data_IF_733291206725
#
_entry.id   IF_733291206725
#
_cell.length_a   1.000
_cell.length_b   1.000
_cell.length_c   1.000
_cell.angle_alpha   90.00
_cell.angle_beta   90.00
_cell.angle_gamma   90.00
#
_symmetry.space_group_name_H-M   'P 1'
#
loop_
_entity.id
_entity.type
_entity.pdbx_description
1 polymer ?
#
# COMPACT_ATOMS: atom_id res chain seq x y z
N UNK A 1 -15.53 -6.43 -6.53
CA UNK A 1 -15.69 -7.30 -7.78
C UNK A 1 -14.61 -8.50 -7.04
N UNK A 2 -14.68 -9.82 -7.43
CA UNK A 2 -13.56 -11.01 -7.07
C UNK A 2 -12.71 -11.13 -7.69
N UNK A 3 -11.35 -10.72 -7.18
CA UNK A 3 -9.86 -11.54 -7.57
C UNK A 3 -9.57 -12.40 -6.74
N UNK A 4 -8.82 -13.42 -7.95
CA UNK A 4 -7.73 -14.23 -7.07
C UNK A 4 -6.43 -12.99 -6.20
N UNK A 5 -5.82 -13.56 -5.64
CA UNK A 5 -4.74 -12.75 -4.79
C UNK A 5 -3.12 -12.65 -5.98
N UNK A 6 -3.50 -13.35 -6.87
CA UNK A 6 -2.41 -13.09 -8.15
C UNK A 6 -2.91 -11.46 -8.97
N UNK A 7 -4.24 -11.31 -9.04
CA UNK A 7 -4.89 -10.62 -9.55
C UNK A 7 -4.99 -9.39 -9.31
N UNK A 8 -4.98 -9.39 -7.33
CA UNK A 8 -4.75 -8.42 -6.71
C UNK A 8 -3.60 -7.83 -6.86
N UNK A 9 -2.53 -8.36 -6.92
CA UNK A 9 -0.98 -7.94 -6.86
C UNK A 9 -0.40 -7.53 -8.47
N UNK A 10 -1.63 -8.24 -9.39
CA UNK A 10 -1.28 -7.62 -10.96
C UNK A 10 -1.71 -5.99 -11.01
N UNK A 11 -2.83 -5.60 -9.89
CA UNK A 11 -3.46 -4.57 -9.85
C UNK A 11 -2.43 -3.49 -8.73
N UNK A 12 -1.87 -4.25 -7.98
CA UNK A 12 -1.13 -3.31 -6.80
C UNK A 12 -0.04 -2.88 -8.01
N UNK A 13 0.34 -3.63 -8.68
CA UNK A 13 1.97 -3.72 -9.36
C UNK A 13 1.65 -2.84 -10.92
N UNK A 14 0.53 -2.14 -11.13
CA UNK A 14 0.00 -1.55 -12.44
C UNK A 14 1.50 -0.33 -12.66
N UNK A 15 1.70 0.19 -13.85
CA UNK A 15 2.84 1.15 -14.05
C UNK A 15 2.46 2.18 -13.35
N UNK A 16 3.47 2.48 -12.51
CA UNK A 16 3.20 4.04 -11.57
C UNK A 16 3.51 5.27 -12.43
N UNK A 17 2.93 6.04 -11.83
CA UNK A 17 3.09 7.51 -12.60
C UNK A 17 3.97 8.33 -11.82
N UNK A 18 4.46 9.23 -12.59
CA UNK A 18 5.88 10.02 -11.53
C UNK A 18 5.27 10.91 -10.80
N UNK A 19 4.39 10.92 -10.36
CA UNK A 19 3.45 12.00 -9.36
C UNK A 19 3.04 11.41 -8.36
N UNK A 20 3.17 9.83 -8.68
CA UNK A 20 2.54 9.03 -7.36
C UNK A 20 3.64 9.23 -6.21
N UNK A 21 3.16 8.67 -4.94
CA UNK A 21 4.23 8.72 -4.19
C UNK A 21 4.41 6.84 -3.54
N UNK A 22 5.87 6.69 -4.37
CA UNK A 22 6.47 5.72 -4.40
C UNK A 22 7.95 5.82 -3.83
N UNK A 23 8.38 4.75 -3.44
CA UNK A 23 10.13 4.88 -3.39
C UNK A 23 10.57 4.01 -4.28
N UNK A 24 11.34 4.31 -5.36
CA UNK A 24 12.40 3.41 -6.36
C UNK A 24 13.54 3.15 -5.37
N UNK A 25 12.78 1.58 -5.12
CA UNK A 25 13.96 0.55 -4.92
C UNK A 25 14.42 0.11 -6.26
N UNK A 26 16.15 0.23 -6.02
CA UNK A 26 16.40 -0.81 -7.16
C UNK A 26 15.88 -1.61 -7.89
N UNK A 27 14.81 -2.37 -7.46
CA UNK A 27 13.63 -3.56 -7.80
C UNK A 27 12.74 -3.15 -8.85
N UNK A 28 12.47 -1.65 -8.61
CA UNK A 28 10.95 -1.01 -9.14
C UNK A 28 9.81 -1.39 -10.16
N UNK A 29 9.98 -3.05 -10.61
CA UNK A 29 9.22 -4.00 -11.56
C UNK A 29 9.60 -5.19 -10.93
N UNK A 30 9.35 -5.43 -9.67
CA UNK A 30 9.20 -6.42 -9.32
C UNK A 30 8.25 -7.81 -9.86
N UNK A 31 7.00 -7.08 -10.55
CA UNK A 31 6.10 -7.97 -10.92
C UNK A 31 5.36 -8.64 -9.77
N UNK A 32 4.07 -9.02 -10.18
CA UNK A 32 3.05 -10.23 -9.68
C UNK A 32 3.53 -11.34 -8.81
N UNK A 33 4.55 -11.79 -9.43
CA UNK A 33 5.58 -12.87 -8.86
C UNK A 33 6.76 -12.97 -7.71
N UNK A 34 6.87 -11.31 -7.62
CA UNK A 34 7.69 -11.02 -6.34
C UNK A 34 7.18 -10.65 -5.45
N UNK A 35 5.78 -10.27 -5.11
CA UNK A 35 4.68 -10.15 -4.33
C UNK A 35 4.36 -11.84 -3.71
N UNK A 36 3.51 -12.65 -4.91
CA UNK A 36 3.15 -13.52 -4.10
C UNK A 36 4.95 -14.73 -3.92
N UNK A 37 5.91 -14.59 -4.52
CA UNK A 37 7.04 -14.96 -3.57
C UNK A 37 7.13 -14.58 -2.25
N UNK A 38 7.41 -13.20 -1.74
CA UNK A 38 7.44 -12.38 -0.56
C UNK A 38 6.53 -13.11 0.17
N UNK A 39 5.04 -12.99 -0.03
CA UNK A 39 3.96 -13.55 0.45
C UNK A 39 3.97 -15.10 1.05
N UNK A 40 4.74 -15.77 0.14
CA UNK A 40 4.78 -17.86 0.47
C UNK A 40 6.02 -17.39 1.23
N UNK A 41 7.21 -16.51 1.26
CA UNK A 41 8.52 -17.31 2.06
C UNK A 41 8.27 -16.94 3.18
N UNK A 42 7.06 -16.01 3.96
CA UNK A 42 7.55 -15.73 5.32
C UNK A 42 6.17 -16.88 5.99
N UNK A 43 6.71 -16.93 7.44
CA UNK A 43 6.10 -18.15 8.35
C UNK A 43 4.40 -17.34 8.35
N UNK A 44 3.58 -18.16 8.27
CA UNK A 44 1.91 -18.02 8.93
C UNK A 44 1.80 -16.94 10.00
N UNK A 45 2.78 -16.77 11.11
CA UNK A 45 2.34 -15.70 12.11
C UNK A 45 2.97 -14.41 11.24
N UNK A 46 3.41 -14.70 10.45
CA UNK A 46 3.89 -13.22 9.64
C UNK A 46 2.64 -12.91 8.34
N UNK A 47 2.53 -13.17 8.18
CA UNK A 47 1.14 -13.28 7.21
C UNK A 47 -0.12 -12.66 6.87
N UNK A 48 -0.45 -11.14 7.18
CA UNK A 48 -1.17 -10.73 7.69
C UNK A 48 -1.97 -9.68 6.38
N UNK A 49 -2.79 -10.81 6.03
CA UNK A 49 -4.14 -9.97 4.66
C UNK A 49 -5.61 -9.94 5.48
N UNK A 50 -5.92 -8.55 6.42
CA UNK A 50 -6.54 -8.48 6.77
C UNK A 50 -8.01 -8.21 5.67
N UNK A 51 -8.63 -9.46 6.38
CA UNK A 51 -9.97 -8.98 5.05
C UNK A 51 -10.86 -8.02 6.01
N UNK A 52 -12.01 -7.98 5.20
CA UNK A 52 -13.33 -6.76 5.66
C UNK A 52 -13.65 -7.34 6.84
N UNK A 53 -14.18 -6.44 8.67
CA UNK A 53 -14.60 -6.98 9.71
C UNK A 53 -13.45 -7.37 10.53
N UNK A 54 -12.07 -7.07 10.44
CA UNK A 54 -10.98 -6.98 11.83
C UNK A 54 -11.14 -7.73 11.99
N UNK A 55 -10.98 -9.08 11.07
CA UNK A 55 -10.56 -10.98 11.88
C UNK A 55 -9.67 -11.03 10.65
N UNK A 56 -8.09 -11.13 11.88
CA UNK A 56 -7.00 -11.62 11.16
C UNK A 56 -7.55 -13.20 10.51
N UNK A 57 -7.09 -13.36 8.86
CA UNK A 57 -7.03 -14.67 8.44
C UNK A 57 -5.36 -14.60 7.90
N UNK A 58 -5.07 -16.20 8.89
CA UNK A 58 -3.86 -16.56 8.03
C UNK A 58 -3.63 -17.12 7.24
N UNK A 59 -2.87 -17.17 6.10
CA UNK A 59 -2.71 -17.95 4.76
C UNK A 59 -2.22 -18.86 5.35
N UNK A 60 -2.54 -20.24 5.90
CA UNK A 60 -2.04 -21.19 5.98
C UNK A 60 -2.78 -22.50 4.68
N UNK A 61 -1.41 -23.08 4.03
CA UNK A 61 -1.34 -23.64 3.48
C UNK A 61 -2.75 -23.85 2.25
N UNK A 62 -2.41 -22.58 1.57
CA UNK A 62 -3.53 -22.42 -0.04
C UNK A 62 -2.69 -22.37 -0.56
N UNK A 63 -3.47 -23.27 -2.22
CA UNK A 63 -2.25 -22.68 -3.46
C UNK A 63 -2.79 -20.98 -3.86
N UNK A 64 -2.67 -20.19 -3.05
CA UNK A 64 -2.59 -18.71 -2.91
C UNK A 64 -3.18 -18.22 -4.61
N UNK A 65 -2.60 -18.49 -5.22
CA UNK A 65 -2.96 -18.49 -6.73
C UNK A 65 -4.52 -18.58 -7.11
N UNK A 66 -5.64 -19.23 -6.86
CA UNK A 66 -6.71 -19.67 -7.10
C UNK A 66 -7.34 -18.95 -6.06
N UNK A 67 -7.25 -18.63 -4.67
CA UNK A 67 -8.62 -18.16 -3.77
C UNK A 67 -8.70 -16.68 -4.13
N UNK A 68 -10.82 -16.84 -4.67
CA UNK A 68 -10.78 -15.79 -5.00
C UNK A 68 -11.16 -14.49 -3.64
N UNK A 69 -10.55 -13.93 -3.56
CA UNK A 69 -11.19 -12.48 -2.73
C UNK A 69 -12.15 -10.87 -3.10
N UNK A 70 -13.29 -10.79 -2.26
CA UNK A 70 -13.90 -10.04 -2.85
C UNK A 70 -13.23 -8.76 -2.52
N UNK A 71 -13.31 -7.62 -3.52
CA UNK A 71 -12.43 -6.51 -3.35
C UNK A 71 -13.54 -5.52 -3.69
N UNK A 72 -13.83 -4.03 -3.01
CA UNK A 72 -14.78 -3.66 -2.71
C UNK A 72 -14.73 -2.47 -1.34
N UNK A 73 -15.07 -1.66 -1.43
CA UNK A 73 -14.64 -0.31 -0.47
C UNK A 73 -13.44 -0.12 -1.32
N UNK A 74 -12.47 0.50 -0.07
CA UNK A 74 -11.03 1.15 -0.20
C UNK A 74 -10.34 0.06 0.61
N UNK A 75 -9.10 -0.38 -0.54
CA UNK A 75 -7.77 -1.06 0.64
C UNK A 75 -6.68 -0.25 -0.13
N UNK A 76 -5.47 -0.66 1.04
CA UNK A 76 -4.50 -0.42 0.82
C UNK A 76 -3.38 -1.22 1.29
N UNK A 77 -2.49 -1.21 0.34
CA UNK A 77 -1.54 -2.21 0.72
C UNK A 77 -0.15 -1.11 0.79
N UNK A 78 0.50 -1.23 1.97
CA UNK A 78 1.35 -0.87 2.17
C UNK A 78 2.81 -1.85 2.43
N UNK A 79 4.18 -1.46 1.55
CA UNK A 79 5.52 -2.12 2.08
C UNK A 79 6.28 -1.39 2.23
N UNK A 80 7.22 -2.03 3.38
CA UNK A 80 8.27 -1.69 4.05
C UNK A 80 9.53 -2.06 3.48
N UNK A 81 10.15 -1.20 3.41
CA UNK A 81 11.91 -1.62 2.53
C UNK A 81 12.66 -2.15 3.33
N UNK A 82 12.79 -1.76 4.07
CA UNK A 82 13.90 -2.40 5.59
C UNK A 82 13.72 -3.79 6.20
N UNK A 83 12.29 -3.98 6.78
CA UNK A 83 11.98 -5.57 6.62
C UNK A 83 11.31 -6.10 5.26
N UNK A 84 11.23 -5.97 4.29
CA UNK A 84 11.02 -6.66 3.26
C UNK A 84 9.21 -7.42 3.49
N UNK A 85 8.65 -6.25 4.34
CA UNK A 85 7.05 -6.42 4.87
C UNK A 85 6.13 -5.77 4.29
N UNK A 86 4.97 -6.44 4.42
CA UNK A 86 3.60 -5.64 3.58
C UNK A 86 2.47 -6.19 4.49
N UNK A 87 1.55 -5.16 4.16
CA UNK A 87 0.30 -5.07 4.95
C UNK A 87 -1.04 -5.01 3.97
N UNK A 88 -2.00 -4.95 3.76
CA UNK A 88 -3.19 -5.00 3.21
C UNK A 88 -3.87 -5.10 4.18
N UNK A 89 -4.50 -3.33 4.11
CA UNK A 89 -5.66 -2.94 4.90
C UNK A 89 -7.08 -2.50 4.37
N UNK A 90 -7.95 -3.24 4.70
CA UNK A 90 -9.45 -2.90 4.77
C UNK A 90 -9.98 -1.52 5.47
N UNK A 91 -10.03 -0.44 4.67
CA UNK A 91 -10.99 0.67 4.99
C UNK A 91 -12.08 1.27 4.55
N UNK A 92 -13.11 2.12 5.17
CA UNK A 92 -14.50 1.90 4.64
C UNK A 92 -14.56 3.53 4.51
N UNK A 93 -13.56 4.36 4.58
CA UNK A 93 -13.66 6.06 4.32
C UNK A 93 -12.16 6.44 3.54
N UNK A 94 -12.33 7.63 3.00
CA UNK A 94 -10.87 7.95 2.48
C UNK A 94 -10.09 8.49 4.13
N UNK A 95 -10.80 9.13 4.35
CA UNK A 95 -10.55 10.31 6.07
C UNK A 95 -9.35 9.12 6.46
N UNK A 96 -10.05 7.51 6.66
CA UNK A 96 -9.15 6.52 6.93
C UNK A 96 -8.14 6.10 6.66
N UNK A 97 -8.01 6.62 4.98
CA UNK A 97 -6.87 6.00 4.15
C UNK A 97 -6.40 7.08 4.54
N UNK A 98 -6.25 8.52 4.52
CA UNK A 98 -5.47 10.06 4.72
C UNK A 98 -4.93 9.42 6.33
N UNK A 99 -5.67 9.18 7.08
CA UNK A 99 -4.80 8.78 8.59
C UNK A 99 -3.58 7.96 8.84
N UNK A 100 -3.71 6.69 7.66
CA UNK A 100 -2.86 5.61 7.56
C UNK A 100 -1.69 6.49 6.85
N UNK A 101 -1.68 6.80 5.74
CA UNK A 101 -0.57 7.52 4.90
C UNK A 101 -0.21 8.53 5.13
N UNK A 102 -1.06 9.57 6.23
CA UNK A 102 -0.25 10.86 7.32
C UNK A 102 0.18 10.38 8.75
N UNK A 103 -0.23 8.96 8.95
CA UNK A 103 -0.25 8.48 9.93
C UNK A 103 1.53 8.06 10.48
N UNK A 104 2.43 8.21 11.77
CA UNK A 104 3.87 7.61 11.99
C UNK A 104 4.42 6.74 11.31
N UNK A 105 3.22 5.71 10.60
CA UNK A 105 3.65 4.49 9.74
C UNK A 105 3.67 4.45 8.21
N UNK A 106 3.19 5.65 8.20
CA UNK A 106 2.40 5.83 6.46
C UNK A 106 3.89 6.52 5.82
N UNK A 107 3.95 8.00 5.45
CA UNK A 107 4.48 8.58 4.53
C UNK A 107 5.51 9.20 5.28
N UNK A 108 5.90 9.41 6.49
CA UNK A 108 6.88 9.97 7.22
C UNK A 108 7.38 8.86 7.91
N UNK A 109 6.87 7.70 7.96
CA UNK A 109 7.97 6.91 8.08
C UNK A 109 9.00 6.29 7.21
N UNK A 110 10.40 6.11 7.24
CA UNK A 110 11.73 6.59 6.61
C UNK A 110 11.75 5.10 5.38
N UNK A 111 11.25 3.89 6.01
CA UNK A 111 11.26 2.28 5.63
C UNK A 111 9.88 2.38 5.02
N UNK A 112 8.98 3.07 4.67
CA UNK A 112 7.99 3.15 3.61
C UNK A 112 8.08 3.09 2.61
N UNK A 113 8.01 2.18 1.65
CA UNK A 113 8.24 1.97 0.34
C UNK A 113 7.21 2.17 -0.53
N UNK A 114 5.97 1.53 -0.41
CA UNK A 114 5.22 1.83 -1.56
C UNK A 114 3.71 1.91 -0.14
N UNK A 115 2.72 2.77 -0.94
CA UNK A 115 1.45 2.91 -0.71
C UNK A 115 0.45 2.97 -1.70
N UNK A 116 -0.24 1.98 -1.64
CA UNK A 116 -0.99 1.81 -2.93
C UNK A 116 -2.36 1.92 -2.57
N UNK A 117 -3.63 2.63 -2.98
CA UNK A 117 -4.85 2.39 -2.69
C UNK A 117 -5.43 2.23 -3.70
N UNK A 118 -6.58 0.89 -3.65
CA UNK A 118 -7.70 0.69 -4.24
C UNK A 118 -8.94 0.28 -4.10
N UNK A 119 -10.05 1.19 -4.94
CA UNK A 119 -10.93 1.17 -4.49
C UNK A 119 -12.27 0.93 -5.42
N UNK A 120 -12.95 -0.20 -4.74
CA UNK A 120 -13.78 -1.08 -5.49
C UNK A 120 -13.30 -1.40 -6.74
N UNK A 121 -11.78 -1.94 -6.27
CA UNK A 121 -11.20 -3.54 -7.20
C UNK A 121 -10.53 -2.59 -8.22
N UNK A 122 -10.12 -1.28 -8.21
CA UNK A 122 -9.11 -0.71 -9.22
C UNK A 122 -8.25 0.07 -8.24
N UNK A 123 -7.32 -0.18 -8.79
CA UNK A 123 -6.16 1.05 -8.74
C UNK A 123 -6.29 2.36 -8.68
N UNK A 124 -6.29 3.18 -7.66
CA UNK A 124 -6.57 4.83 -8.07
C UNK A 124 -5.13 5.48 -7.87
N UNK A 125 -4.45 5.84 -8.41
CA UNK A 125 -3.63 6.84 -8.62
C UNK A 125 -3.52 8.43 -7.90
N UNK A 126 -2.69 8.51 -6.46
CA UNK A 126 -2.82 9.54 -6.20
C UNK A 126 -1.27 10.21 -5.64
N UNK A 127 -1.24 11.38 -6.24
CA UNK A 127 -0.37 12.37 -5.57
C UNK A 127 -0.81 12.71 -4.59
N UNK A 128 0.26 13.15 -3.33
CA UNK A 128 0.70 13.79 -1.70
C UNK A 128 1.37 15.05 -2.57
N UNK A 129 0.72 16.26 -2.16
CA UNK A 129 0.76 17.55 -2.42
C UNK A 129 1.09 18.15 -0.49
N UNK A 130 1.76 19.25 -0.46
CA UNK A 130 2.16 20.04 0.33
C UNK A 130 0.56 21.31 0.21
N UNK A 131 0.78 22.01 1.26
CA UNK A 131 -0.50 23.25 1.45
C UNK A 131 -0.03 23.96 0.07
N UNK A 132 0.85 24.01 -0.26
CA UNK A 132 1.11 25.21 -1.45
C UNK A 132 0.87 24.59 -2.71
N UNK A 133 0.73 23.22 -2.91
CA UNK A 133 0.47 22.36 -3.95
C UNK A 133 1.49 21.84 -4.71
N UNK A 134 2.58 22.00 -4.02
CA UNK A 134 4.00 21.08 -5.10
C UNK A 134 3.56 19.49 -4.02
N UNK A 135 3.97 18.69 -5.93
CA UNK A 135 3.87 17.62 -5.25
C UNK A 135 5.10 16.72 -4.46
N UNK A 136 4.58 16.01 -3.50
CA UNK A 136 5.59 15.53 -2.17
C UNK A 136 6.35 13.53 -2.73
N UNK A 137 7.47 13.89 -3.45
CA UNK A 137 8.04 12.65 -3.48
C UNK A 137 8.52 12.04 -1.86
N UNK A 138 8.76 10.94 -2.00
CA UNK A 138 10.09 9.71 -0.68
C UNK A 138 10.71 10.73 -0.18
N UNK A 139 11.77 10.99 -1.58
CA UNK A 139 13.17 11.74 -1.41
C UNK A 139 12.86 13.19 0.05
N UNK A 140 11.63 13.60 -0.25
CA UNK A 140 11.24 14.50 0.38
C UNK A 140 10.98 14.92 1.97
N UNK A 141 10.67 13.31 2.50
CA UNK A 141 10.47 12.77 3.65
C UNK A 141 11.69 12.71 4.68
N UNK A 142 12.75 12.43 3.98
CA UNK A 142 14.00 11.84 4.20
C UNK A 142 14.48 12.87 4.78
N UNK A 143 14.45 14.14 4.60
CA UNK A 143 15.64 15.19 5.03
C UNK A 143 15.17 15.99 5.97
N UNK A 144 14.00 15.45 6.24
CA UNK A 144 13.03 16.56 7.76
C UNK A 144 12.81 15.88 8.88
N UNK A 145 12.91 16.50 10.31
CA UNK A 145 12.52 16.00 11.58
C UNK A 145 11.25 16.54 11.50
N UNK A 146 9.81 16.08 10.94
CA UNK A 146 8.71 16.55 11.12
C UNK A 146 7.48 16.07 12.95
N UNK A 147 7.44 17.16 13.42
CA UNK A 147 6.78 16.94 14.51
C UNK A 147 5.61 17.55 14.25
N UNK A 148 4.74 17.00 13.94
CA UNK A 148 3.38 17.40 13.79
C UNK A 148 2.85 17.59 12.07
N UNK A 149 2.40 16.82 11.78
CA UNK A 149 2.31 16.94 10.35
C UNK A 149 0.15 16.69 9.86
N UNK A 150 -0.34 16.25 10.96
CA UNK A 150 -1.75 16.05 10.43
C UNK A 150 -2.49 17.52 9.48
N UNK A 151 -2.06 18.27 9.65
CA UNK A 151 -2.25 19.33 7.90
C UNK A 151 -1.74 19.64 7.50
N UNK A 152 -0.78 19.26 7.36
CA UNK A 152 0.27 19.83 6.25
C UNK A 152 0.30 19.34 4.47
N UNK A 153 -0.50 18.15 4.79
CA UNK A 153 -0.08 17.72 3.27
C UNK A 153 -1.69 17.26 2.97
N UNK A 154 -2.12 16.32 1.74
CA UNK A 154 -3.20 16.63 1.15
C UNK A 154 -3.24 15.46 0.13
N UNK A 155 -4.31 14.22 -0.21
CA UNK A 155 -4.11 13.43 -1.26
C UNK A 155 -5.11 14.34 -2.75
N UNK A 156 -4.42 13.79 -3.44
CA UNK A 156 -5.25 14.74 -4.98
C UNK A 156 -4.98 13.25 -6.14
N UNK A 157 -5.82 12.84 -6.31
CA UNK A 157 -6.57 11.94 -7.59
C UNK A 157 -5.79 12.00 -9.16
N UNK A 158 -5.05 11.48 -9.45
CA UNK A 158 -4.30 11.57 -10.89
C UNK A 158 -5.35 11.36 -11.96
#
# INVERSE_FOLDING_TARGET
MKYTIRQLFEVIDEVKDENEFFYELDGGNEGADYFIKLITNFSPKEKEIIRSECNEQYLNDLSLGEQKIWIGGFLIFERMAHEEDYRILRVNTMDEVEKIIFGKAGITNMFTADIIIIENGKRKKYSIKDKKGNVMNCEDFYRKDYKNLDDEYFLELI
#
